data_IF_588473243018
#
_entry.id   IF_588473243018
#
_cell.length_a   1.000
_cell.length_b   1.000
_cell.length_c   1.000
_cell.angle_alpha   90.00
_cell.angle_beta   90.00
_cell.angle_gamma   90.00
#
_symmetry.space_group_name_H-M   'P 1'
#
loop_
_entity.id
_entity.type
_entity.pdbx_description
1 polymer ?
#
# COMPACT_ATOMS: atom_id res chain seq x y z
N UNK A 1 -19.33 52.64 26.36
CA UNK A 1 -20.16 52.18 25.41
C UNK A 1 -21.51 51.66 26.66
N UNK A 2 -22.59 52.55 26.31
CA UNK A 2 -24.10 51.83 27.11
C UNK A 2 -24.39 50.54 26.25
N UNK A 3 -24.53 48.64 26.18
CA UNK A 3 -25.18 48.28 25.55
C UNK A 3 -26.69 48.48 25.87
N UNK A 4 -27.14 49.29 24.85
CA UNK A 4 -28.85 49.07 24.99
C UNK A 4 -29.84 48.02 23.75
N UNK A 5 -30.58 47.22 24.27
CA UNK A 5 -31.43 46.57 23.52
C UNK A 5 -32.69 47.58 23.19
N UNK A 6 -32.48 47.78 21.79
CA UNK A 6 -34.12 48.65 21.23
C UNK A 6 -34.93 47.78 21.56
N UNK A 7 -36.10 48.29 22.65
CA UNK A 7 -36.92 47.88 23.09
C UNK A 7 -38.57 47.12 22.22
N UNK A 8 -38.07 48.08 20.83
CA UNK A 8 -39.29 47.79 19.81
C UNK A 8 -38.96 46.60 18.91
N UNK A 9 -37.48 47.05 18.12
CA UNK A 9 -37.09 45.74 17.32
C UNK A 9 -36.30 44.65 18.40
N UNK A 10 -35.99 44.85 19.23
CA UNK A 10 -35.12 43.66 20.26
C UNK A 10 -33.66 43.52 19.54
N UNK A 11 -33.02 44.52 18.41
CA UNK A 11 -31.96 44.26 18.18
C UNK A 11 -31.21 45.17 19.02
N UNK A 12 -29.93 45.08 18.94
CA UNK A 12 -28.66 45.98 20.16
C UNK A 12 -28.31 46.74 19.04
N UNK A 13 -28.19 47.97 19.63
CA UNK A 13 -27.98 49.21 19.05
C UNK A 13 -26.85 49.95 20.10
N UNK A 14 -25.90 50.34 19.25
CA UNK A 14 -24.25 51.17 19.45
C UNK A 14 -24.56 52.33 20.01
N UNK A 15 -24.77 53.22 21.20
CA UNK A 15 -24.41 54.38 21.17
C UNK A 15 -23.30 54.78 21.30
N UNK A 16 -22.82 55.41 20.39
CA UNK A 16 -21.49 56.18 20.39
C UNK A 16 -21.65 57.81 20.46
N UNK A 17 -21.25 58.17 21.67
CA UNK A 17 -21.70 59.76 21.80
C UNK A 17 -22.97 60.49 20.89
N UNK A 18 -24.15 59.90 21.85
CA UNK A 18 -25.62 60.50 21.23
C UNK A 18 -26.02 60.28 19.74
N UNK A 19 -25.49 59.79 19.01
CA UNK A 19 -25.82 59.29 17.97
C UNK A 19 -26.10 57.91 17.64
N UNK A 20 -27.62 57.95 17.66
CA UNK A 20 -28.10 56.59 17.18
C UNK A 20 -27.68 56.31 15.51
N UNK A 21 -26.73 55.69 15.22
CA UNK A 21 -26.88 55.16 13.32
C UNK A 21 -27.43 54.18 13.49
N UNK A 22 -28.06 53.78 12.30
CA UNK A 22 -28.39 52.99 11.66
C UNK A 22 -28.09 51.85 10.44
N UNK A 23 -26.34 52.38 10.61
CA UNK A 23 -25.58 51.77 9.51
C UNK A 23 -24.87 50.52 10.10
N UNK A 24 -25.47 49.44 9.41
CA UNK A 24 -24.68 48.78 9.71
C UNK A 24 -23.02 48.49 9.40
N UNK A 25 -22.29 48.96 10.23
CA UNK A 25 -20.66 49.10 10.18
C UNK A 25 -19.86 47.86 9.72
N UNK A 26 -19.29 47.63 8.31
CA UNK A 26 -18.42 46.45 7.81
C UNK A 26 -17.02 46.39 9.14
N UNK A 27 -17.61 45.46 10.39
CA UNK A 27 -17.10 45.42 11.45
C UNK A 27 -15.86 44.29 10.41
N UNK A 28 -14.55 44.13 10.92
CA UNK A 28 -13.66 43.80 10.57
C UNK A 28 -12.72 42.83 11.83
N UNK A 29 -12.63 41.22 11.64
CA UNK A 29 -12.28 40.74 13.18
C UNK A 29 -10.55 40.90 12.95
N UNK A 30 -10.28 41.08 14.36
CA UNK A 30 -8.42 41.20 13.83
C UNK A 30 -7.53 40.17 14.93
N UNK A 31 -6.96 39.73 14.68
CA UNK A 31 -5.98 38.78 15.28
C UNK A 31 -5.41 40.10 16.90
N UNK A 32 -5.49 39.21 18.20
CA UNK A 32 -4.58 40.17 19.20
C UNK A 32 -4.33 39.25 20.38
N UNK A 33 -3.59 39.46 20.94
CA UNK A 33 -3.18 39.00 22.26
C UNK A 33 -1.63 37.85 21.53
N UNK A 34 -1.06 37.26 23.32
CA UNK A 34 -0.43 36.70 22.38
C UNK A 34 -0.97 34.90 21.72
N UNK A 35 0.44 34.37 21.12
CA UNK A 35 -0.23 33.01 20.47
C UNK A 35 0.17 32.41 21.66
N UNK A 36 -0.89 30.87 21.38
CA UNK A 36 -0.61 29.98 22.43
C UNK A 36 -0.21 28.68 21.70
N UNK A 37 0.58 28.06 22.06
CA UNK A 37 1.29 26.77 21.28
C UNK A 37 0.26 25.18 21.66
N UNK A 38 -0.11 25.17 20.47
CA UNK A 38 -0.52 23.89 20.30
C UNK A 38 0.33 22.70 19.73
N UNK A 39 1.07 22.16 20.63
CA UNK A 39 2.74 21.65 19.62
C UNK A 39 2.03 20.01 19.32
N UNK A 40 1.36 19.35 19.90
CA UNK A 40 0.18 18.34 19.39
C UNK A 40 -0.41 18.45 18.23
N UNK A 41 -1.01 19.47 17.52
CA UNK A 41 -0.89 19.71 16.51
C UNK A 41 -0.48 20.51 15.76
N UNK A 42 0.77 21.14 15.93
CA UNK A 42 1.85 21.96 15.05
C UNK A 42 1.07 23.07 15.04
N UNK A 43 -0.04 23.58 15.59
CA UNK A 43 -0.47 24.86 15.13
C UNK A 43 -0.33 25.85 16.60
N UNK A 44 -0.45 27.23 16.20
CA UNK A 44 -0.50 28.17 17.10
C UNK A 44 -1.94 28.84 17.24
N UNK A 45 -2.49 29.21 18.17
CA UNK A 45 -3.80 29.98 18.26
C UNK A 45 -3.41 31.19 18.83
N UNK A 46 -4.71 32.62 18.82
CA UNK A 46 -4.56 33.68 19.59
C UNK A 46 -6.11 33.85 19.38
N UNK A 47 -6.92 34.62 20.51
CA UNK A 47 -8.00 35.40 20.31
C UNK A 47 -8.02 36.13 19.27
N UNK A 48 -9.42 36.96 19.10
CA UNK A 48 -9.55 37.74 18.32
C UNK A 48 -10.52 38.96 19.19
N UNK A 49 -10.61 40.42 18.01
CA UNK A 49 -11.52 41.46 18.37
C UNK A 49 -11.89 42.07 16.92
N UNK A 50 -13.38 42.41 17.39
CA UNK A 50 -13.80 43.31 16.33
C UNK A 50 -13.34 44.32 16.37
N UNK A 51 -13.08 45.20 15.38
CA UNK A 51 -13.02 46.67 15.50
C UNK A 51 -13.47 47.14 14.11
N UNK A 52 -13.94 48.73 14.52
CA UNK A 52 -14.49 49.50 13.50
C UNK A 52 -13.73 50.69 13.53
N UNK A 53 -13.73 51.04 12.03
CA UNK A 53 -12.56 52.31 12.00
C UNK A 53 -14.02 53.46 12.25
N UNK A 54 -13.59 54.61 12.44
CA UNK A 54 -14.45 55.72 13.04
C UNK A 54 -13.87 57.07 12.08
N UNK A 55 -14.53 57.12 10.71
CA UNK A 55 -14.17 58.25 9.80
C UNK A 55 -14.02 59.65 10.47
N UNK A 56 -14.82 60.17 11.43
CA UNK A 56 -15.10 61.40 12.12
C UNK A 56 -13.46 61.58 13.05
N UNK A 57 -13.01 60.41 13.65
CA UNK A 57 -12.41 60.37 14.57
C UNK A 57 -10.98 60.06 14.16
N UNK A 58 -11.03 59.68 12.67
CA UNK A 58 -9.87 58.48 12.00
C UNK A 58 -8.76 57.82 12.88
N UNK A 59 -9.88 57.18 13.75
CA UNK A 59 -9.37 55.80 14.78
C UNK A 59 -9.78 54.92 14.54
N UNK A 60 -9.50 53.81 15.35
CA UNK A 60 -10.00 53.01 15.57
C UNK A 60 -10.75 52.04 16.74
N UNK A 61 -11.81 51.88 16.87
CA UNK A 61 -12.68 51.34 18.41
C UNK A 61 -12.69 49.94 18.64
N UNK A 62 -12.42 49.36 19.62
CA UNK A 62 -12.23 48.31 19.93
C UNK A 62 -14.00 47.95 20.33
N UNK A 63 -14.62 46.77 19.45
CA UNK A 63 -16.10 46.88 20.14
C UNK A 63 -16.41 45.26 21.08
N UNK A 64 -15.45 44.30 20.69
CA UNK A 64 -15.49 43.14 21.71
C UNK A 64 -14.12 42.99 22.58
N UNK A 65 -14.32 42.50 23.47
CA UNK A 65 -12.88 42.04 24.10
C UNK A 65 -12.08 41.11 23.38
N UNK A 66 -10.69 41.33 23.77
CA UNK A 66 -9.48 40.76 22.87
C UNK A 66 -9.84 38.99 23.77
N UNK A 67 -10.32 38.35 23.51
CA UNK A 67 -10.92 37.06 23.90
C UNK A 67 -11.04 35.83 23.06
N UNK A 68 -11.76 34.23 23.88
CA UNK A 68 -11.91 33.52 22.67
C UNK A 68 -13.97 33.52 22.73
N UNK A 69 -14.41 34.67 23.16
CA UNK A 69 -15.62 34.64 23.07
C UNK A 69 -16.28 34.61 22.03
N UNK A 70 -17.27 34.48 21.28
CA UNK A 70 -18.12 34.43 19.79
C UNK A 70 -19.31 35.40 19.88
N UNK A 71 -18.80 36.38 21.09
CA UNK A 71 -19.86 37.73 21.25
C UNK A 71 -20.06 38.36 19.89
N UNK A 72 -21.53 38.49 19.96
CA UNK A 72 -21.70 39.51 18.51
C UNK A 72 -21.10 38.93 17.05
N UNK A 73 -20.94 37.80 16.94
CA UNK A 73 -20.49 37.00 15.45
C UNK A 73 -19.25 37.04 15.37
N UNK A 74 -18.07 37.11 16.54
CA UNK A 74 -16.94 37.10 16.36
C UNK A 74 -16.54 35.83 16.07
N UNK A 75 -15.35 35.59 15.09
CA UNK A 75 -14.45 34.31 14.87
C UNK A 75 -13.78 34.20 16.20
N UNK A 76 -13.93 33.50 17.09
CA UNK A 76 -13.20 33.05 18.71
C UNK A 76 -11.52 33.48 18.53
N UNK A 77 -10.90 32.44 17.12
CA UNK A 77 -9.67 32.32 17.72
C UNK A 77 -9.12 32.70 15.80
N UNK A 78 -7.82 32.73 15.26
CA UNK A 78 -7.25 32.59 14.74
C UNK A 78 -6.10 31.62 15.07
N UNK A 79 -6.09 30.52 13.92
CA UNK A 79 -5.10 29.26 13.78
C UNK A 79 -4.50 29.46 12.92
N UNK A 80 -2.77 28.93 13.75
CA UNK A 80 -1.52 29.45 12.38
C UNK A 80 -0.83 28.14 12.62
N UNK A 81 -0.63 27.48 11.62
CA UNK A 81 0.27 26.26 11.36
C UNK A 81 1.39 26.37 12.02
N UNK A 82 2.79 25.87 12.23
CA UNK A 82 4.01 25.66 12.12
C UNK A 82 4.75 25.72 11.14
N UNK A 83 5.21 26.27 10.53
CA UNK A 83 5.91 26.44 9.43
C UNK A 83 7.75 25.39 9.49
N UNK A 84 7.15 24.35 8.59
CA UNK A 84 8.30 23.24 8.77
C UNK A 84 9.03 23.64 8.08
N UNK A 85 10.74 22.99 8.81
CA UNK A 85 11.72 23.71 7.85
C UNK A 85 12.81 22.49 7.57
N UNK A 86 12.75 22.38 6.55
CA UNK A 86 13.67 20.93 6.05
C UNK A 86 15.13 21.52 6.24
N UNK A 87 15.62 21.36 7.34
CA UNK A 87 16.53 20.64 8.34
C UNK A 87 16.63 19.16 7.82
N UNK A 88 17.61 19.01 7.11
CA UNK A 88 18.33 17.50 7.52
C UNK A 88 17.49 16.72 7.91
N UNK A 89 16.69 15.57 8.53
CA UNK A 89 16.20 15.05 9.18
C UNK A 89 17.10 14.53 10.28
N UNK A 90 17.65 14.67 11.08
CA UNK A 90 19.32 14.27 11.83
C UNK A 90 18.57 12.82 12.20
N UNK A 91 19.24 11.94 11.31
CA UNK A 91 18.68 10.54 11.44
C UNK A 91 19.66 10.17 12.82
N UNK A 92 18.87 10.34 13.78
CA UNK A 92 19.32 9.76 15.44
C UNK A 92 20.06 8.20 15.51
N UNK A 93 19.56 7.14 14.04
CA UNK A 93 20.32 5.85 14.72
C UNK A 93 19.36 5.26 13.63
N UNK A 94 19.54 4.16 13.26
CA UNK A 94 18.85 3.11 12.30
C UNK A 94 19.20 1.87 13.04
N UNK A 95 18.12 1.19 14.00
CA UNK A 95 18.33 -0.13 13.79
C UNK A 95 17.46 -0.98 13.63
N UNK A 96 18.07 -2.39 13.46
CA UNK A 96 17.04 -3.72 13.16
C UNK A 96 15.84 -3.88 13.56
N UNK A 97 14.94 -3.65 12.80
CA UNK A 97 13.17 -3.71 13.10
C UNK A 97 12.96 -5.24 13.15
N UNK A 98 11.54 -5.24 13.29
CA UNK A 98 11.40 -6.92 13.46
C UNK A 98 11.40 -8.02 12.25
N UNK A 99 11.97 -7.18 11.08
CA UNK A 99 11.85 -8.51 10.44
C UNK A 99 13.69 -8.34 10.07
N UNK A 100 14.34 -9.40 10.02
CA UNK A 100 15.98 -9.96 9.36
C UNK A 100 15.98 -11.52 9.23
N UNK A 101 16.42 -11.19 7.56
CA UNK A 101 17.10 -12.67 7.21
C UNK A 101 18.22 -12.35 7.28
N UNK A 102 18.94 -11.63 7.74
CA UNK A 102 20.48 -11.20 7.14
C UNK A 102 21.12 -12.60 8.55
N UNK A 103 22.15 -13.14 7.39
CA UNK A 103 23.04 -14.11 8.47
C UNK A 103 23.45 -13.76 9.53
N UNK A 104 23.04 -15.14 10.73
CA UNK A 104 23.30 -15.19 12.34
C UNK A 104 22.00 -14.45 12.60
N UNK A 105 20.97 -13.57 11.88
CA UNK A 105 19.40 -13.47 12.73
C UNK A 105 18.50 -14.81 12.88
N UNK A 106 17.81 -14.71 13.72
CA UNK A 106 16.76 -15.78 14.21
C UNK A 106 16.22 -16.20 12.89
N UNK A 107 16.10 -16.07 11.90
CA UNK A 107 15.45 -15.96 10.20
C UNK A 107 16.45 -16.16 9.37
N UNK A 108 17.69 -16.34 9.47
CA UNK A 108 19.14 -16.82 8.53
C UNK A 108 19.12 -18.40 8.37
N UNK A 109 17.24 -18.61 7.38
CA UNK A 109 17.15 -20.10 7.09
C UNK A 109 16.77 -20.17 5.42
N UNK A 110 17.50 -20.82 4.85
CA UNK A 110 17.21 -20.66 3.00
C UNK A 110 15.19 -21.08 2.96
N UNK A 111 14.88 -21.43 3.84
CA UNK A 111 12.87 -20.84 3.35
C UNK A 111 12.66 -19.62 3.78
N UNK A 112 13.39 -18.63 4.41
CA UNK A 112 12.77 -17.29 4.21
C UNK A 112 13.60 -16.62 3.08
N UNK A 113 15.01 -17.02 2.89
CA UNK A 113 15.48 -16.41 1.98
C UNK A 113 15.75 -16.58 0.60
N UNK A 114 15.80 -17.95 0.24
CA UNK A 114 15.31 -18.52 -1.30
C UNK A 114 13.79 -18.78 -1.72
N UNK A 115 13.71 -18.26 -2.31
CA UNK A 115 12.51 -18.24 -3.31
C UNK A 115 12.94 -19.36 -4.68
N UNK A 116 11.72 -19.64 -5.28
CA UNK A 116 11.45 -20.86 -6.29
C UNK A 116 10.39 -21.16 -6.84
N UNK A 117 10.37 -20.82 -8.41
CA UNK A 117 9.18 -21.21 -9.25
C UNK A 117 9.37 -22.53 -9.41
N UNK A 118 9.00 -23.27 -9.49
CA UNK A 118 8.72 -24.90 -10.50
C UNK A 118 7.95 -24.61 -11.21
N UNK A 119 7.94 -25.41 -12.51
CA UNK A 119 6.67 -26.52 -13.17
C UNK A 119 7.22 -27.87 -13.23
N UNK A 120 5.93 -28.27 -13.42
CA UNK A 120 6.16 -29.55 -14.36
C UNK A 120 7.07 -29.84 -15.40
N UNK A 121 7.79 -30.47 -15.90
CA UNK A 121 7.78 -30.79 -17.69
C UNK A 121 6.68 -31.56 -18.18
N UNK A 122 6.51 -31.71 -19.08
CA UNK A 122 5.54 -32.36 -20.12
C UNK A 122 6.78 -33.40 -20.72
N UNK A 123 6.52 -34.25 -20.43
CA UNK A 123 7.27 -35.42 -21.66
C UNK A 123 6.48 -35.89 -22.42
N UNK A 124 6.89 -36.31 -23.69
CA UNK A 124 6.14 -36.95 -24.79
C UNK A 124 7.23 -37.83 -24.99
N UNK A 125 6.62 -39.42 -26.04
CA UNK A 125 7.29 -39.99 -26.54
C UNK A 125 6.35 -40.98 -27.62
N UNK A 126 6.90 -41.19 -29.02
CA UNK A 126 6.08 -41.92 -30.04
C UNK A 126 6.12 -43.06 -29.47
N UNK A 127 4.54 -43.29 -29.48
CA UNK A 127 3.76 -44.81 -28.62
C UNK A 127 3.34 -45.62 -30.21
N UNK A 128 2.84 -46.90 -29.63
CA UNK A 128 2.41 -47.63 -31.38
C UNK A 128 1.86 -48.79 -30.55
N UNK A 129 0.71 -48.65 -30.77
CA UNK A 129 -0.75 -49.38 -29.92
C UNK A 129 -0.86 -50.44 -31.34
N UNK A 130 -0.80 -51.65 -31.35
CA UNK A 130 -1.20 -52.65 -31.88
C UNK A 130 -2.72 -53.10 -31.74
N UNK A 131 -3.94 -53.08 -32.98
CA UNK A 131 -5.01 -54.00 -32.67
C UNK A 131 -5.02 -55.21 -33.07
N UNK A 132 -5.77 -56.20 -32.47
CA UNK A 132 -5.79 -57.18 -33.33
C UNK A 132 -7.98 -57.26 -33.83
N UNK A 133 -7.63 -57.53 -34.45
CA UNK A 133 -9.03 -57.18 -35.94
C UNK A 133 -9.36 -58.50 -35.98
N UNK A 134 -10.54 -58.81 -35.39
CA UNK A 134 -11.39 -60.27 -36.97
C UNK A 134 -12.51 -59.72 -37.13
N UNK A 135 -13.22 -60.47 -37.98
CA UNK A 135 -14.40 -60.22 -38.76
C UNK A 135 -14.44 -61.28 -39.17
N UNK A 136 -14.42 -62.95 -38.60
CA UNK A 136 -15.05 -64.22 -38.47
C UNK A 136 -14.66 -64.95 -39.54
N UNK A 137 -13.63 -64.14 -40.43
CA UNK A 137 -13.18 -64.65 -42.04
C UNK A 137 -11.53 -64.70 -41.67
N UNK A 138 -10.74 -63.58 -40.86
CA UNK A 138 -9.38 -64.26 -40.65
C UNK A 138 -9.08 -63.61 -39.54
N UNK A 139 -7.97 -63.82 -39.08
CA UNK A 139 -7.39 -62.42 -38.17
C UNK A 139 -6.27 -61.81 -38.60
N UNK A 140 -5.88 -60.32 -38.48
CA UNK A 140 -5.39 -59.21 -39.09
C UNK A 140 -5.13 -58.47 -38.07
N UNK A 141 -3.81 -57.42 -37.97
CA UNK A 141 -3.58 -56.90 -37.05
C UNK A 141 -3.60 -55.14 -37.69
N UNK A 142 -3.64 -54.09 -36.71
CA UNK A 142 -3.32 -52.73 -37.15
C UNK A 142 -2.59 -52.15 -35.91
N UNK A 143 -1.89 -51.43 -37.02
CA UNK A 143 -0.54 -50.85 -36.24
C UNK A 143 -0.83 -49.31 -36.14
N UNK A 144 -1.06 -48.32 -35.31
CA UNK A 144 -1.09 -46.80 -35.03
C UNK A 144 -0.17 -46.23 -34.19
N UNK A 145 0.50 -45.17 -34.68
CA UNK A 145 1.07 -44.71 -33.75
C UNK A 145 1.08 -43.54 -33.74
N UNK A 146 1.45 -42.77 -32.42
CA UNK A 146 0.56 -41.47 -31.96
C UNK A 146 1.43 -41.28 -31.26
N UNK A 147 1.36 -39.88 -30.53
CA UNK A 147 2.45 -38.93 -29.38
C UNK A 147 1.94 -39.68 -28.10
N UNK A 148 2.10 -40.05 -26.88
CA UNK A 148 2.08 -40.23 -25.59
C UNK A 148 2.43 -39.16 -24.82
N UNK A 149 1.81 -38.74 -23.72
CA UNK A 149 2.26 -36.86 -22.89
C UNK A 149 2.31 -38.13 -22.03
N UNK A 150 3.19 -37.67 -20.49
CA UNK A 150 3.22 -38.02 -19.72
C UNK A 150 3.50 -36.89 -18.33
N UNK A 151 3.70 -36.74 -17.48
CA UNK A 151 4.74 -36.06 -16.52
C UNK A 151 5.65 -36.68 -15.98
N UNK A 152 6.62 -35.44 -16.39
CA UNK A 152 7.48 -35.62 -16.01
C UNK A 152 8.47 -35.37 -14.73
N UNK A 153 9.63 -34.73 -14.41
CA UNK A 153 10.43 -33.94 -13.54
C UNK A 153 9.98 -32.75 -13.40
N UNK A 154 10.10 -31.65 -12.02
CA UNK A 154 9.70 -30.71 -11.38
C UNK A 154 10.84 -30.31 -11.86
N UNK A 155 10.63 -29.08 -13.08
CA UNK A 155 11.88 -27.99 -13.07
C UNK A 155 11.65 -26.60 -12.98
N UNK A 156 13.32 -26.18 -12.10
CA UNK A 156 13.30 -24.53 -11.49
C UNK A 156 13.04 -24.38 -12.81
N UNK A 157 11.99 -22.71 -13.07
CA UNK A 157 12.17 -21.68 -13.95
C UNK A 157 12.76 -20.55 -13.46
N UNK A 158 12.94 -20.35 -12.12
CA UNK A 158 13.12 -19.13 -11.42
C UNK A 158 13.63 -19.66 -10.14
N UNK A 159 15.03 -19.13 -9.44
CA UNK A 159 15.52 -19.85 -8.51
C UNK A 159 16.33 -18.56 -7.94
N UNK A 160 16.55 -17.81 -6.80
CA UNK A 160 17.05 -17.00 -6.33
C UNK A 160 17.33 -16.63 -4.97
N UNK A 161 17.90 -15.95 -3.96
CA UNK A 161 18.14 -15.57 -3.17
C UNK A 161 18.17 -14.38 -2.88
N UNK A 162 16.99 -13.64 -1.62
CA UNK A 162 17.06 -12.44 -1.34
C UNK A 162 16.85 -12.42 0.39
N UNK A 163 17.80 -11.05 0.55
CA UNK A 163 17.75 -11.28 2.01
C UNK A 163 16.92 -9.55 2.22
N UNK A 164 16.03 -9.69 3.54
CA UNK A 164 14.98 -8.54 3.62
C UNK A 164 14.94 -7.73 5.07
N UNK A 165 15.17 -6.90 5.87
CA UNK A 165 15.34 -6.87 7.01
C UNK A 165 14.81 -5.38 7.16
N UNK A 166 13.72 -4.89 8.03
CA UNK A 166 13.36 -3.80 8.33
C UNK A 166 13.99 -2.49 8.92
N UNK A 167 14.07 -1.58 8.85
CA UNK A 167 14.87 -0.32 9.39
C UNK A 167 13.78 0.24 10.18
N UNK A 168 13.88 0.88 11.59
CA UNK A 168 13.49 1.94 12.31
C UNK A 168 14.57 3.09 12.02
N UNK A 169 14.07 4.01 12.22
CA UNK A 169 15.11 5.22 11.56
C UNK A 169 14.23 6.47 12.16
N UNK A 170 15.11 7.01 13.55
CA UNK A 170 14.47 7.92 14.00
C UNK A 170 15.05 9.56 13.21
N UNK A 171 14.07 10.12 12.91
CA UNK A 171 13.98 11.56 12.01
C UNK A 171 13.36 12.49 13.22
N UNK A 172 13.96 13.91 13.32
CA UNK A 172 14.09 14.59 13.73
C UNK A 172 13.29 15.69 12.76
N UNK A 173 12.35 16.50 12.64
CA UNK A 173 11.73 17.45 12.30
C UNK A 173 11.23 18.68 12.59
N UNK A 174 12.50 19.56 12.10
CA UNK A 174 12.04 21.51 12.63
C UNK A 174 10.68 21.82 12.32
N UNK A 175 10.57 22.81 13.29
CA UNK A 175 8.92 23.78 12.35
C UNK A 175 9.62 25.25 13.62
N UNK A 176 9.38 25.95 13.02
CA UNK A 176 9.37 27.60 13.14
C UNK A 176 7.67 27.90 13.68
N UNK A 177 7.62 28.09 15.09
CA UNK A 177 6.25 28.76 15.20
C UNK A 177 6.36 30.41 15.15
N UNK A 178 4.86 30.76 14.58
CA UNK A 178 4.74 32.03 15.19
C UNK A 178 5.15 33.20 16.07
N UNK A 179 6.14 34.26 15.67
CA UNK A 179 6.00 34.98 16.86
C UNK A 179 5.18 35.78 17.39
N UNK A 180 5.11 36.34 18.25
CA UNK A 180 4.38 37.12 19.39
C UNK A 180 4.70 39.02 18.84
N UNK A 181 3.76 39.95 18.79
CA UNK A 181 3.83 40.80 18.97
C UNK A 181 4.68 41.55 19.76
N UNK A 182 5.52 42.41 19.48
CA UNK A 182 6.20 42.87 20.63
C UNK A 182 7.47 42.21 21.20
N UNK A 183 7.59 40.97 20.70
CA UNK A 183 8.77 40.00 21.39
C UNK A 183 9.86 40.32 20.98
N UNK A 184 11.27 40.83 21.52
CA UNK A 184 12.75 41.21 20.92
C UNK A 184 13.06 39.85 20.24
N UNK A 185 14.00 40.15 19.55
CA UNK A 185 14.73 39.16 18.42
C UNK A 185 15.23 37.87 19.11
N UNK A 186 15.92 38.45 20.64
CA UNK A 186 16.68 37.84 21.69
C UNK A 186 15.44 36.85 22.20
N UNK A 187 13.94 37.46 22.62
CA UNK A 187 12.86 36.85 23.39
C UNK A 187 12.76 35.20 22.49
N UNK A 188 12.20 35.83 21.01
CA UNK A 188 11.48 34.75 19.53
C UNK A 188 12.57 33.61 19.94
N UNK A 189 13.92 34.06 19.45
CA UNK A 189 14.86 33.01 19.16
C UNK A 189 15.17 32.07 20.39
N UNK A 190 14.74 31.80 21.59
CA UNK A 190 14.42 31.48 22.48
C UNK A 190 13.50 29.66 22.45
N UNK A 191 11.92 30.45 21.83
CA UNK A 191 10.92 29.30 21.61
C UNK A 191 10.61 29.16 20.28
N UNK A 192 11.26 30.09 19.06
CA UNK A 192 11.38 30.25 17.35
C UNK A 192 11.11 28.98 17.24
N UNK A 193 11.94 27.63 17.67
CA UNK A 193 12.08 26.17 17.31
C UNK A 193 11.77 25.27 17.78
N UNK A 194 10.80 24.24 17.08
CA UNK A 194 10.15 23.10 17.67
C UNK A 194 10.53 22.27 17.04
N UNK A 195 10.71 20.72 17.69
CA UNK A 195 11.25 19.40 17.03
C UNK A 195 10.79 18.44 17.39
N UNK A 196 10.50 17.49 16.12
CA UNK A 196 9.75 16.38 16.72
C UNK A 196 9.99 15.36 16.28
N UNK A 197 10.04 14.35 17.10
CA UNK A 197 11.03 12.97 16.73
C UNK A 197 9.82 12.16 16.24
N UNK A 198 10.22 11.78 15.06
CA UNK A 198 9.29 10.17 14.14
C UNK A 198 10.18 9.28 14.38
N UNK A 199 10.14 8.06 14.74
CA UNK A 199 10.26 6.55 14.12
C UNK A 199 9.47 5.91 12.64
N UNK A 200 10.62 6.26 11.49
CA UNK A 200 10.17 5.89 10.08
C UNK A 200 10.29 4.30 10.47
N UNK A 201 9.09 3.39 10.22
CA UNK A 201 10.20 1.69 9.73
C UNK A 201 9.84 2.32 8.29
N UNK A 202 11.02 1.32 7.50
CA UNK A 202 10.86 0.71 6.16
C UNK A 202 11.19 -0.46 6.32
N UNK A 203 10.92 -1.05 4.89
CA UNK A 203 11.51 -2.17 4.33
C UNK A 203 13.02 -2.12 3.41
N UNK A 204 13.77 -3.07 3.77
CA UNK A 204 15.62 -3.18 3.09
C UNK A 204 15.23 -4.22 2.38
N UNK A 205 15.61 -4.18 1.28
CA UNK A 205 16.04 -5.67 -0.02
C UNK A 205 17.06 -5.46 -0.04
N UNK A 206 17.96 -6.32 0.16
CA UNK A 206 19.44 -6.39 -0.57
C UNK A 206 19.50 -7.53 -2.09
N UNK A 207 20.39 -6.80 -2.17
CA UNK A 207 20.40 -7.15 -3.81
C UNK A 207 20.52 -8.71 -3.74
N UNK A 208 20.17 -9.08 -4.76
CA UNK A 208 19.65 -10.67 -4.76
C UNK A 208 20.58 -11.69 -5.77
N UNK A 209 21.11 -12.60 -5.10
CA UNK A 209 21.85 -13.28 -6.27
C UNK A 209 20.80 -14.28 -7.01
N UNK A 210 20.81 -14.07 -8.32
CA UNK A 210 19.85 -14.76 -9.18
C UNK A 210 20.52 -16.03 -9.47
N UNK A 211 19.97 -17.36 -9.60
CA UNK A 211 20.58 -18.56 -9.65
C UNK A 211 20.24 -19.37 -11.16
N UNK A 212 18.71 -18.95 -11.16
CA UNK A 212 17.66 -19.36 -12.44
C UNK A 212 16.59 -18.00 -12.92
N UNK A 213 16.42 -17.94 -13.83
CA UNK A 213 15.51 -16.81 -13.94
C UNK A 213 15.33 -16.78 -15.37
N UNK A 214 14.57 -18.31 -16.34
CA UNK A 214 14.46 -18.54 -17.79
C UNK A 214 13.09 -17.86 -18.08
N UNK A 215 12.53 -17.91 -17.16
CA UNK A 215 11.52 -16.19 -17.76
C UNK A 215 11.33 -14.95 -17.60
N UNK A 216 13.10 -14.53 -17.63
CA UNK A 216 12.97 -13.20 -17.37
C UNK A 216 12.14 -12.75 -16.09
N UNK A 217 11.87 -13.05 -15.27
CA UNK A 217 11.22 -11.75 -14.47
C UNK A 217 12.03 -10.59 -13.72
N UNK A 218 11.22 -9.77 -13.49
CA UNK A 218 12.16 -8.40 -13.54
C UNK A 218 12.09 -8.38 -11.78
N UNK A 219 13.00 -6.97 -11.41
CA UNK A 219 12.88 -6.91 -10.47
C UNK A 219 11.70 -6.71 -9.50
N UNK A 220 10.57 -6.44 -10.17
CA UNK A 220 9.61 -5.75 -9.02
C UNK A 220 8.82 -6.91 -8.84
N UNK A 221 8.66 -8.14 -10.16
CA UNK A 221 8.13 -9.68 -9.75
C UNK A 221 8.79 -10.05 -8.57
N UNK A 222 9.95 -10.08 -8.69
CA UNK A 222 10.98 -10.72 -7.84
C UNK A 222 10.46 -10.56 -6.62
N UNK A 223 10.63 -8.84 -6.11
CA UNK A 223 10.52 -8.22 -5.16
C UNK A 223 9.02 -8.58 -4.35
N UNK A 224 7.54 -8.45 -5.38
CA UNK A 224 6.43 -9.04 -4.74
C UNK A 224 6.00 -10.17 -4.81
N UNK A 225 6.83 -11.09 -5.39
CA UNK A 225 7.01 -12.73 -4.82
C UNK A 225 7.29 -12.57 -3.63
N UNK A 226 8.89 -12.52 -3.50
CA UNK A 226 9.45 -12.91 -1.90
C UNK A 226 8.56 -12.02 -0.74
N UNK A 227 7.77 -10.92 -0.78
CA UNK A 227 6.97 -10.34 -0.05
C UNK A 227 5.93 -11.06 0.32
N UNK A 228 5.37 -11.93 -0.41
CA UNK A 228 4.11 -12.34 -0.20
C UNK A 228 4.22 -13.58 0.12
N UNK A 229 5.74 -14.26 -0.18
CA UNK A 229 6.03 -15.64 0.38
C UNK A 229 6.60 -15.15 1.92
N UNK A 230 7.45 -14.36 2.13
CA UNK A 230 7.58 -13.93 3.35
C UNK A 230 6.35 -13.69 4.16
N UNK A 231 5.11 -13.06 4.19
CA UNK A 231 4.53 -13.00 4.59
C UNK A 231 3.37 -13.77 5.37
N UNK A 232 3.55 -15.09 3.97
CA UNK A 232 2.83 -16.22 4.41
C UNK A 232 3.57 -17.29 5.07
N UNK A 233 5.16 -17.66 4.76
CA UNK A 233 5.63 -18.43 6.18
C UNK A 233 6.05 -17.38 7.31
N UNK A 234 6.08 -16.03 7.31
CA UNK A 234 6.36 -15.30 8.41
C UNK A 234 5.34 -14.77 8.80
N UNK A 235 4.99 -15.07 10.48
CA UNK A 235 3.93 -14.45 10.83
C UNK A 235 3.88 -12.73 11.48
N UNK A 236 3.79 -11.98 10.50
CA UNK A 236 4.58 -10.85 10.19
C UNK A 236 3.51 -10.17 10.98
N UNK A 237 4.14 -8.64 12.12
CA UNK A 237 3.36 -7.85 12.79
C UNK A 237 2.51 -6.78 11.73
N UNK A 238 1.84 -6.45 12.79
CA UNK A 238 0.69 -5.40 11.72
C UNK A 238 1.24 -4.09 10.77
N UNK A 239 2.71 -3.35 11.56
CA UNK A 239 3.61 -2.83 11.60
C UNK A 239 4.10 -3.04 10.18
N UNK A 240 5.03 -4.55 10.02
CA UNK A 240 5.76 -5.04 8.69
C UNK A 240 4.98 -4.91 7.67
N UNK A 241 3.18 -5.55 7.94
CA UNK A 241 2.24 -6.02 7.18
C UNK A 241 2.00 -4.72 6.58
N UNK A 242 1.56 -3.66 7.09
CA UNK A 242 1.43 -2.38 6.66
C UNK A 242 2.43 -1.82 5.28
N UNK A 243 3.89 -2.07 5.80
CA UNK A 243 4.74 -1.64 4.85
C UNK A 243 4.94 -2.68 3.42
N UNK A 244 4.18 -3.60 3.75
CA UNK A 244 4.33 -4.31 2.60
C UNK A 244 3.23 -4.38 1.58
N UNK A 245 1.88 -4.44 2.64
CA UNK A 245 0.55 -4.21 1.74
C UNK A 245 0.35 -2.93 0.80
N UNK A 246 1.35 -2.69 0.31
CA UNK A 246 0.92 -0.82 -0.50
C UNK A 246 -0.36 -1.22 -1.55
N UNK A 247 -1.14 -0.34 -2.42
CA UNK A 247 -2.04 -0.19 -3.01
C UNK A 247 -1.02 -1.00 -4.81
N UNK A 248 0.21 -0.67 -4.81
CA UNK A 248 0.50 -1.04 -5.86
C UNK A 248 0.57 -2.50 -5.72
N UNK A 249 1.20 -2.55 -4.39
CA UNK A 249 1.49 -4.76 -4.34
C UNK A 249 0.33 -5.47 -4.29
N UNK A 250 -1.02 -4.84 -3.76
CA UNK A 250 -2.20 -5.13 -3.77
C UNK A 250 -2.81 -5.24 -5.32
N UNK A 251 -2.43 -4.00 -6.20
CA UNK A 251 -3.08 -4.54 -7.63
C UNK A 251 -2.16 -5.24 -8.59
N UNK A 252 -0.50 -5.74 -7.86
CA UNK A 252 0.70 -6.55 -8.75
C UNK A 252 -0.42 -7.98 -8.21
N UNK A 253 -0.41 -8.40 -6.98
CA UNK A 253 -1.08 -9.48 -6.45
C UNK A 253 -2.82 -10.05 -7.07
N UNK A 254 -3.47 -8.97 -7.39
CA UNK A 254 -4.86 -9.11 -7.83
C UNK A 254 -4.52 -9.50 -9.38
N UNK A 255 -3.78 -9.43 -9.93
CA UNK A 255 -2.89 -9.81 -11.22
C UNK A 255 -1.89 -11.16 -11.10
N UNK A 256 -0.78 -11.12 -10.06
CA UNK A 256 -0.02 -12.43 -10.39
C UNK A 256 -0.37 -13.25 -9.21
N UNK A 257 -0.77 -12.91 -8.54
CA UNK A 257 -1.44 -14.00 -7.27
C UNK A 257 -2.82 -14.76 -7.10
N UNK A 258 -2.63 -15.91 -7.69
CA UNK A 258 -3.99 -16.38 -7.85
C UNK A 258 -3.87 -17.87 -6.91
N UNK A 259 -4.25 -17.43 -5.19
CA UNK A 259 -4.95 -19.04 -4.44
C UNK A 259 -5.60 -19.60 -5.23
N UNK A 260 -5.41 -20.31 -4.68
CA UNK A 260 -5.88 -22.21 -4.99
C UNK A 260 -5.22 -22.97 -6.32
N UNK A 261 -4.57 -22.27 -6.55
CA UNK A 261 -3.67 -23.37 -7.89
C UNK A 261 -4.52 -23.01 -9.53
N UNK A 262 -5.32 -21.69 -9.12
CA UNK A 262 -5.49 -21.16 -10.58
C UNK A 262 -4.49 -20.34 -11.50
N UNK A 263 -3.33 -20.12 -10.79
CA UNK A 263 -2.03 -19.36 -11.42
C UNK A 263 -1.35 -20.19 -12.74
N UNK A 264 -1.10 -19.35 -13.60
CA UNK A 264 -0.73 -19.77 -15.22
C UNK A 264 0.90 -20.99 -15.07
N UNK A 265 0.86 -21.43 -14.01
CA UNK A 265 2.13 -22.31 -13.91
C UNK A 265 1.45 -23.98 -13.91
N UNK A 266 1.71 -24.81 -15.01
CA UNK A 266 1.74 -26.26 -15.40
C UNK A 266 2.50 -27.00 -14.34
N UNK A 267 2.61 -27.41 -13.08
CA UNK A 267 2.75 -28.34 -12.28
C UNK A 267 2.06 -29.90 -11.77
N UNK A 268 1.18 -29.70 -12.81
CA UNK A 268 0.48 -31.28 -12.98
C UNK A 268 -0.17 -31.25 -13.90
N UNK A 269 -0.04 -32.20 -14.71
CA UNK A 269 -0.61 -32.84 -16.44
C UNK A 269 -2.11 -33.74 -16.22
N UNK A 270 -3.27 -33.00 -16.23
CA UNK A 270 -4.04 -33.94 -16.43
C UNK A 270 -4.24 -34.58 -17.73
N UNK A 271 -4.43 -36.27 -18.05
CA UNK A 271 -4.64 -36.61 -18.75
C UNK A 271 -5.81 -36.64 -19.28
N UNK A 272 -7.05 -36.61 -20.18
CA UNK A 272 -8.15 -36.97 -20.51
C UNK A 272 -7.98 -37.70 -21.50
N UNK A 273 -7.86 -39.10 -21.32
CA UNK A 273 -8.77 -40.18 -22.32
C UNK A 273 -9.92 -39.49 -22.97
N UNK A 274 -9.92 -39.26 -24.59
CA UNK A 274 -10.55 -38.75 -24.64
C UNK A 274 -11.42 -39.91 -25.12
N UNK A 275 -13.05 -39.96 -25.12
CA UNK A 275 -14.12 -40.97 -25.61
C UNK A 275 -13.35 -42.39 -25.94
N UNK A 276 -13.27 -43.48 -25.51
CA UNK A 276 -13.21 -44.74 -25.59
C UNK A 276 -14.23 -44.58 -27.02
N UNK A 277 -13.39 -45.22 -28.16
CA UNK A 277 -14.56 -45.68 -29.11
C UNK A 277 -15.32 -46.92 -28.75
N UNK A 278 -16.71 -46.11 -28.59
CA UNK A 278 -17.80 -47.58 -28.43
C UNK A 278 -17.63 -48.20 -29.52
N UNK A 279 -18.00 -49.66 -29.50
CA UNK A 279 -17.81 -50.62 -30.50
C UNK A 279 -19.30 -49.62 -31.30
N UNK A 280 -19.22 -49.87 -32.61
CA UNK A 280 -20.26 -49.72 -33.69
C UNK A 280 -21.25 -50.68 -33.47
N UNK A 281 -22.56 -50.56 -33.23
CA UNK A 281 -23.31 -52.05 -33.09
C UNK A 281 -23.46 -52.46 -34.62
N UNK A 282 -23.27 -51.99 -35.54
CA UNK A 282 -22.83 -52.50 -37.00
C UNK A 282 -21.54 -52.96 -36.94
N UNK A 283 -21.29 -54.35 -36.39
CA UNK A 283 -19.69 -55.45 -37.27
C UNK A 283 -18.55 -54.85 -37.15
N UNK A 284 -17.95 -55.62 -36.64
CA UNK A 284 -16.49 -55.92 -37.00
C UNK A 284 -15.41 -55.11 -36.10
N UNK A 285 -15.08 -55.96 -35.13
CA UNK A 285 -14.30 -55.19 -33.76
C UNK A 285 -12.73 -55.32 -34.30
N UNK A 286 -11.97 -54.76 -34.22
CA UNK A 286 -10.61 -54.10 -33.21
C UNK A 286 -11.23 -53.94 -31.99
N UNK A 287 -10.46 -54.88 -31.35
CA UNK A 287 -10.33 -54.25 -29.95
C UNK A 287 -9.21 -53.18 -29.62
N UNK A 288 -9.30 -52.09 -28.75
CA UNK A 288 -8.18 -50.88 -28.50
C UNK A 288 -8.35 -51.33 -27.11
N UNK A 289 -6.98 -50.86 -26.61
CA UNK A 289 -6.43 -50.73 -25.13
C UNK A 289 -6.56 -49.47 -25.19
N UNK A 290 -5.84 -48.38 -26.01
CA UNK A 290 -5.51 -46.88 -25.60
C UNK A 290 -5.97 -46.02 -26.07
N UNK A 291 -6.74 -45.05 -26.00
CA UNK A 291 -6.50 -44.22 -26.79
C UNK A 291 -6.32 -43.56 -27.25
N UNK A 292 -5.60 -43.28 -28.60
CA UNK A 292 -4.99 -42.12 -29.12
C UNK A 292 -5.17 -40.98 -29.08
N UNK A 293 -4.38 -39.93 -28.85
CA UNK A 293 -4.71 -38.25 -28.88
C UNK A 293 -5.59 -38.04 -27.39
N UNK A 294 -4.31 -38.54 -25.86
CA UNK A 294 -4.66 -37.59 -24.76
C UNK A 294 -5.48 -36.16 -25.05
N UNK A 295 -6.07 -35.51 -24.40
CA UNK A 295 -6.76 -34.56 -23.95
C UNK A 295 -5.68 -34.03 -22.75
N UNK A 296 -5.06 -33.29 -23.35
CA UNK A 296 -3.82 -32.52 -22.34
C UNK A 296 -5.20 -31.12 -21.06
N UNK A 297 -4.68 -31.42 -19.96
CA UNK A 297 -5.42 -30.39 -19.54
C UNK A 297 -4.19 -29.75 -18.42
N UNK A 298 -3.61 -28.56 -18.82
CA UNK A 298 -2.87 -27.83 -17.51
C UNK A 298 -3.93 -28.20 -15.89
N UNK A 299 -3.03 -28.56 -14.63
CA UNK A 299 -3.84 -28.71 -13.67
C UNK A 299 -2.54 -28.22 -12.72
N UNK A 300 -3.07 -26.44 -12.89
CA UNK A 300 -2.49 -25.39 -12.00
C UNK A 300 -2.28 -25.79 -10.66
N UNK A 301 -1.20 -25.85 -10.27
CA UNK A 301 -0.87 -26.26 -8.45
C UNK A 301 0.53 -25.16 -7.94
N UNK A 302 0.77 -23.94 -8.42
CA UNK A 302 1.03 -22.86 -8.44
C UNK A 302 -0.08 -21.75 -8.02
N UNK A 303 0.23 -20.92 -6.83
CA UNK A 303 -0.44 -19.85 -6.85
C UNK A 303 -0.06 -18.72 -7.55
N UNK A 304 0.81 -18.58 -8.45
CA UNK A 304 1.36 -17.42 -9.37
C UNK A 304 1.37 -17.72 -10.61
N UNK A 305 0.95 -16.53 -11.20
CA UNK A 305 1.16 -16.44 -13.31
C UNK A 305 2.28 -15.64 -12.79
N UNK A 306 3.36 -16.60 -13.47
CA UNK A 306 4.20 -16.31 -14.24
C UNK A 306 4.04 -15.45 -16.01
N UNK A 307 4.93 -14.40 -16.19
CA UNK A 307 4.87 -13.76 -17.30
C UNK A 307 5.58 -14.38 -18.54
N UNK A 308 4.97 -14.71 -19.72
CA UNK A 308 5.59 -14.91 -20.39
C UNK A 308 6.17 -14.08 -21.38
N UNK A 309 7.58 -13.63 -21.80
CA UNK A 309 8.15 -12.95 -22.55
C UNK A 309 8.54 -14.27 -23.72
#
# INVERSE_FOLDING_TARGET
MINTINPITKEKVFISHDVVSPLKFSYQTYACGKWQFDNDKLEAYRPTQIRIFDTVSNQYYNVTGCDYTSDMGKVTKIIQPYTKINVESSVKGEDVGDLDTISGSNYDLPEYTTFEIQEMSLNSSQWITTSYCNDGWGSWTKTHSYTGYSQGNLRTLAKWVTRCQTINQGTTIGYIRPRNEGDSDAVYDTYKYYYVSQAQKTLKRFPSTIYVNTPNLSDEYRKNFELTVLSQKLNLNNGVKQLINTQEFTNWQATYYRPNGNGNLCMNYNFSSGNAWKSSTKGKYCSWVQTPNANYSCASHNNWVVPNN
#
